data_IF_713180542897
#
_entry.id   IF_713180542897
#
_cell.length_a   1.000
_cell.length_b   1.000
_cell.length_c   1.000
_cell.angle_alpha   90.00
_cell.angle_beta   90.00
_cell.angle_gamma   90.00
#
_symmetry.space_group_name_H-M   'P 1'
#
loop_
_entity.id
_entity.type
_entity.pdbx_description
1 polymer ?
#
# COMPACT_ATOMS: atom_id res chain seq x y z
N UNK A 1 -28.73 2.68 -13.58
CA UNK A 1 -27.59 3.38 -13.79
C UNK A 1 -26.43 2.14 -13.10
N UNK A 2 -25.73 1.96 -14.04
CA UNK A 2 -24.23 1.00 -13.16
C UNK A 2 -23.38 1.83 -12.33
N UNK A 3 -23.42 0.98 -11.17
CA UNK A 3 -22.69 1.65 -10.23
C UNK A 3 -21.05 1.16 -10.57
N UNK A 4 -20.26 2.80 -11.00
CA UNK A 4 -19.31 2.61 -11.78
C UNK A 4 -18.43 1.94 -10.03
N UNK A 5 -17.32 1.07 -10.67
CA UNK A 5 -16.43 0.48 -9.84
C UNK A 5 -14.98 0.91 -10.37
N UNK A 6 -14.06 1.24 -9.10
CA UNK A 6 -12.48 1.51 -10.10
C UNK A 6 -11.97 -0.33 -9.57
N UNK A 7 -11.09 -0.42 -10.63
CA UNK A 7 -10.22 -1.58 -10.76
C UNK A 7 -8.97 -1.40 -10.27
N UNK A 8 -8.38 -2.18 -9.37
CA UNK A 8 -6.79 -1.22 -8.40
C UNK A 8 -6.25 -3.06 -8.71
N UNK A 9 -5.23 -3.01 -9.09
CA UNK A 9 -3.97 -3.71 -9.10
C UNK A 9 -3.05 -3.45 -7.79
N UNK A 10 -2.85 -4.04 -6.97
CA UNK A 10 -1.56 -4.36 -6.42
C UNK A 10 -0.83 -5.22 -6.44
N UNK A 11 0.60 -4.36 -5.96
CA UNK A 11 1.80 -5.34 -6.44
C UNK A 11 2.63 -5.47 -5.28
N UNK A 12 3.66 -5.97 -4.96
CA UNK A 12 4.39 -6.13 -4.43
C UNK A 12 5.73 -7.33 -4.58
N UNK A 13 7.01 -7.18 -4.01
CA UNK A 13 8.03 -8.34 -3.18
C UNK A 13 8.37 -8.55 -4.67
N UNK A 14 7.87 -9.71 -5.41
CA UNK A 14 7.88 -9.96 -6.93
C UNK A 14 7.16 -9.62 -7.73
N UNK A 15 8.43 -9.17 -8.78
CA UNK A 15 7.62 -9.29 -10.43
C UNK A 15 6.82 -9.98 -10.51
N UNK A 16 5.38 -10.41 -10.72
CA UNK A 16 4.41 -11.42 -11.64
C UNK A 16 5.13 -11.71 -13.20
N UNK A 17 5.43 -12.47 -13.46
CA UNK A 17 5.91 -13.18 -14.73
C UNK A 17 4.63 -12.81 -15.30
N UNK A 18 3.19 -13.06 -14.87
CA UNK A 18 2.10 -12.41 -15.92
C UNK A 18 1.77 -10.82 -16.41
N UNK A 19 2.91 -9.91 -16.00
CA UNK A 19 3.13 -8.72 -16.12
C UNK A 19 3.99 -8.74 -16.88
N UNK A 20 4.99 -9.43 -17.40
CA UNK A 20 6.07 -9.73 -17.66
C UNK A 20 6.29 -10.15 -19.54
N UNK A 21 5.16 -10.56 -19.69
CA UNK A 21 5.10 -11.10 -21.04
C UNK A 21 4.52 -10.26 -22.33
N UNK A 22 4.13 -11.07 -23.53
CA UNK A 22 3.37 -10.08 -24.41
C UNK A 22 1.76 -9.75 -24.24
N UNK A 23 0.94 -10.43 -23.17
CA UNK A 23 0.21 -10.37 -22.97
C UNK A 23 -0.50 -9.22 -22.10
N UNK A 24 0.94 -8.35 -21.13
CA UNK A 24 1.02 -7.67 -19.99
C UNK A 24 -0.55 -6.37 -20.40
N UNK A 25 0.06 -5.86 -21.72
CA UNK A 25 -1.38 -4.62 -22.22
C UNK A 25 -2.90 -5.00 -21.60
N UNK A 26 -2.88 -6.56 -22.04
CA UNK A 26 -4.09 -7.29 -22.04
C UNK A 26 -4.81 -6.91 -20.35
N UNK A 27 -3.16 -7.71 -19.85
CA UNK A 27 -3.87 -7.59 -18.36
C UNK A 27 -3.91 -6.52 -17.33
N UNK A 28 -3.55 -5.54 -17.86
CA UNK A 28 -3.52 -3.95 -17.25
C UNK A 28 -4.83 -3.34 -18.16
N UNK A 29 -5.35 -3.86 -19.07
CA UNK A 29 -6.67 -3.47 -19.49
C UNK A 29 -7.92 -3.44 -18.43
N UNK A 30 -8.26 -2.11 -18.06
CA UNK A 30 -9.39 -2.41 -17.32
C UNK A 30 -8.66 -1.16 -15.56
N UNK A 31 -7.34 -2.12 -15.69
CA UNK A 31 -6.99 -1.55 -14.76
C UNK A 31 -7.20 -0.06 -14.49
N UNK A 32 -7.37 1.04 -13.35
CA UNK A 32 -7.86 2.36 -13.21
C UNK A 32 -6.49 3.03 -12.42
N UNK A 33 -6.00 2.16 -10.87
CA UNK A 33 -4.84 2.22 -10.24
C UNK A 33 -3.86 1.04 -9.99
N UNK A 34 -2.70 1.47 -10.36
CA UNK A 34 -1.73 0.61 -9.55
C UNK A 34 -1.59 1.18 -8.18
N UNK A 35 -1.41 -0.06 -7.25
CA UNK A 35 -0.99 0.31 -5.86
C UNK A 35 0.33 -0.65 -5.72
N UNK A 36 1.79 0.21 -5.54
CA UNK A 36 2.92 -0.69 -5.28
C UNK A 36 3.29 -0.58 -4.37
N UNK A 37 3.47 -1.49 -2.56
CA UNK A 37 3.89 -1.80 -1.71
C UNK A 37 5.01 -1.92 -1.52
N UNK A 38 6.29 -1.87 -2.91
CA UNK A 38 7.64 -1.45 -2.13
C UNK A 38 8.14 -3.20 -2.79
N UNK A 39 9.44 -3.29 -2.83
CA UNK A 39 10.61 -4.23 -2.95
C UNK A 39 10.35 -4.96 -4.32
N UNK A 40 10.42 -3.59 -5.35
CA UNK A 40 10.29 -4.16 -6.38
C UNK A 40 11.61 -3.52 -7.78
N UNK A 41 11.64 -4.06 -8.38
CA UNK A 41 13.16 -3.73 -9.07
C UNK A 41 12.02 -2.49 -9.58
N UNK A 42 13.10 -0.58 -9.73
CA UNK A 42 13.07 0.33 -10.25
C UNK A 42 12.45 0.32 -11.83
N UNK A 43 13.06 -0.63 -12.58
CA UNK A 43 12.64 -1.34 -14.34
C UNK A 43 11.24 -1.63 -14.48
N UNK A 44 10.87 -2.98 -13.55
CA UNK A 44 9.52 -3.55 -13.40
C UNK A 44 8.58 -2.29 -13.02
N UNK A 45 8.22 -1.23 -12.07
CA UNK A 45 7.87 -0.42 -12.41
C UNK A 45 7.37 1.02 -13.47
N UNK A 46 8.86 1.28 -13.85
CA UNK A 46 8.76 1.74 -15.04
C UNK A 46 8.71 1.11 -16.10
N UNK A 47 9.01 -0.30 -16.58
CA UNK A 47 8.33 -1.39 -17.65
C UNK A 47 6.62 -1.15 -17.52
N UNK A 48 6.09 -1.34 -16.32
CA UNK A 48 4.88 -1.49 -16.44
C UNK A 48 3.82 -0.15 -16.88
N UNK A 49 4.77 1.12 -16.66
CA UNK A 49 4.28 2.63 -17.31
C UNK A 49 3.99 2.92 -18.78
N UNK A 50 4.49 2.02 -19.81
CA UNK A 50 4.42 1.68 -20.93
C UNK A 50 3.18 0.89 -21.61
N UNK A 51 2.80 0.32 -20.62
CA UNK A 51 1.39 -0.67 -20.95
C UNK A 51 0.36 0.22 -20.33
N UNK A 52 -0.20 0.79 -19.53
CA UNK A 52 -1.01 1.26 -18.66
C UNK A 52 -0.99 2.91 -18.69
N UNK A 53 -2.18 3.39 -18.96
CA UNK A 53 -2.31 4.64 -18.78
C UNK A 53 -2.81 5.16 -16.95
N UNK A 54 -3.26 4.10 -16.67
CA UNK A 54 -3.27 4.04 -14.48
C UNK A 54 -2.06 4.23 -13.89
N UNK A 55 -2.46 5.52 -13.29
CA UNK A 55 -1.25 5.69 -12.20
C UNK A 55 -0.60 4.92 -11.08
N UNK A 56 0.35 4.83 -11.40
CA UNK A 56 1.64 3.68 -10.56
C UNK A 56 1.73 4.55 -9.05
N UNK A 57 0.94 4.37 -8.71
CA UNK A 57 1.65 5.02 -6.96
C UNK A 57 1.90 4.29 -6.12
N UNK A 58 3.55 4.11 -5.21
CA UNK A 58 3.90 3.72 -4.68
C UNK A 58 4.51 4.15 -3.50
N UNK A 59 4.60 3.04 -2.52
CA UNK A 59 5.74 2.94 -1.06
C UNK A 59 6.91 2.49 -0.80
N UNK A 60 8.11 2.62 -0.29
CA UNK A 60 9.43 2.15 -0.55
C UNK A 60 9.06 1.04 0.67
N UNK A 61 9.80 -0.13 -0.27
CA UNK A 61 10.35 -1.80 0.96
C UNK A 61 11.51 -1.58 1.83
N UNK A 62 12.12 -2.58 2.11
CA UNK A 62 13.52 -2.24 2.96
C UNK A 62 14.44 -2.59 1.70
N UNK A 63 14.10 -3.21 0.50
CA UNK A 63 15.14 -2.74 -0.30
C UNK A 63 15.08 -2.67 -1.31
N UNK A 64 14.48 -1.46 -1.18
CA UNK A 64 14.65 0.06 -2.30
C UNK A 64 15.05 0.72 -2.05
N UNK A 65 16.63 0.77 -1.46
CA UNK A 65 17.52 1.76 -1.14
C UNK A 65 17.89 2.27 -2.35
N UNK A 66 18.27 1.56 -3.81
CA UNK A 66 18.50 1.92 -5.01
C UNK A 66 17.54 3.19 -5.74
N UNK A 67 16.68 3.10 -4.82
CA UNK A 67 15.39 4.67 -5.64
C UNK A 67 15.86 5.65 -5.30
N UNK A 68 16.96 6.10 -3.87
CA UNK A 68 17.34 7.20 -3.98
C UNK A 68 18.05 8.07 -4.66
N UNK A 69 17.66 9.11 -4.84
CA UNK A 69 18.01 9.84 -6.27
C UNK A 69 17.93 9.28 -7.71
N UNK A 70 17.09 8.22 -7.56
CA UNK A 70 16.98 7.71 -8.97
C UNK A 70 15.45 6.72 -9.17
N UNK A 71 14.41 7.43 -8.71
CA UNK A 71 13.29 7.38 -8.04
C UNK A 71 12.73 6.06 -9.58
N UNK A 72 11.79 5.57 -9.17
CA UNK A 72 10.99 5.10 -10.83
C UNK A 72 9.88 5.70 -11.77
N UNK A 73 10.59 6.32 -12.83
CA UNK A 73 10.39 7.28 -13.66
C UNK A 73 8.75 6.45 -13.79
N UNK A 74 7.40 8.00 -14.25
CA UNK A 74 6.21 7.47 -14.50
C UNK A 74 5.73 6.99 -12.98
N UNK A 75 6.28 7.07 -11.92
CA UNK A 75 5.49 6.67 -10.88
C UNK A 75 5.46 7.66 -9.93
N UNK A 76 4.35 7.47 -8.91
CA UNK A 76 4.21 9.02 -8.43
C UNK A 76 4.56 7.92 -6.74
N UNK A 77 5.31 8.22 -5.80
CA UNK A 77 6.16 8.26 -4.62
C UNK A 77 4.83 8.56 -3.80
N UNK A 78 4.00 7.80 -2.86
CA UNK A 78 3.11 8.26 -1.85
C UNK A 78 3.74 7.94 -0.59
N UNK A 79 4.65 7.42 -0.07
CA UNK A 79 5.31 7.43 0.81
C UNK A 79 5.51 8.77 1.78
N UNK A 80 5.50 8.29 3.39
CA UNK A 80 4.93 9.63 4.40
C UNK A 80 3.96 11.12 3.63
N UNK A 81 3.23 10.36 3.03
CA UNK A 81 1.97 11.18 2.25
C UNK A 81 0.67 10.62 2.21
N UNK A 82 -0.35 11.97 2.17
CA UNK A 82 -1.88 11.63 2.12
C UNK A 82 -1.77 11.86 0.96
N UNK A 83 -2.00 10.89 -0.25
CA UNK A 83 -2.82 11.77 -1.94
C UNK A 83 -4.27 11.08 -1.94
N UNK A 84 -3.96 11.95 -2.59
CA UNK A 84 -6.26 11.75 -3.04
C UNK A 84 -6.27 11.85 -4.73
N UNK A 85 -6.45 10.31 -5.09
CA UNK A 85 -6.75 10.32 -6.42
C UNK A 85 -8.46 9.86 -6.63
N UNK A 86 -8.80 10.82 -7.14
CA UNK A 86 -10.11 10.31 -8.03
C UNK A 86 -11.49 11.05 -6.27
N UNK A 87 -11.17 11.46 -5.19
CA UNK A 87 -11.78 11.58 -3.95
C UNK A 87 -10.94 10.23 -3.33
N UNK A 88 -10.24 9.51 -3.77
CA UNK A 88 -9.99 8.04 -3.17
C UNK A 88 -8.64 9.07 -1.93
N UNK A 89 -8.76 8.80 -0.93
CA UNK A 89 -7.76 9.41 0.10
C UNK A 89 -6.43 8.05 0.61
N UNK A 90 -5.48 8.09 -0.05
CA UNK A 90 -4.36 6.81 0.19
C UNK A 90 -3.61 7.60 0.88
N UNK A 91 -2.82 6.95 2.44
CA UNK A 91 -2.28 6.90 2.99
C UNK A 91 -1.05 6.35 3.19
N UNK A 92 0.29 6.27 2.50
CA UNK A 92 1.59 6.21 2.66
C UNK A 92 2.49 5.92 3.58
N UNK A 93 3.14 4.79 3.81
CA UNK A 93 3.84 4.61 5.22
C UNK A 93 4.43 2.94 4.91
N UNK A 94 5.53 3.23 4.04
CA UNK A 94 6.43 2.30 3.50
C UNK A 94 7.94 1.70 4.56
N UNK A 95 8.25 0.64 4.35
CA UNK A 95 10.00 0.43 4.93
C UNK A 95 9.14 -0.98 5.79
N UNK A 96 10.03 -1.41 6.62
CA UNK A 96 9.56 -2.13 7.44
C UNK A 96 10.57 -1.92 9.06
N UNK A 97 10.30 -2.84 9.39
CA UNK A 97 10.65 -3.37 11.18
C UNK A 97 12.13 -3.19 10.82
N UNK A 98 12.73 -2.57 11.81
CA UNK A 98 14.51 -2.78 11.89
C UNK A 98 15.06 -3.91 12.63
N UNK A 99 15.19 -4.43 11.53
CA UNK A 99 16.29 -5.85 12.22
C UNK A 99 17.70 -5.86 11.70
N UNK A 100 18.31 -4.86 11.13
CA UNK A 100 19.59 -4.30 10.96
C UNK A 100 20.26 -3.03 11.07
N UNK A 101 21.40 -2.66 10.85
CA UNK A 101 21.97 -1.34 11.24
C UNK A 101 21.97 -0.16 9.37
N UNK A 102 22.38 -1.16 8.49
CA UNK A 102 22.84 -1.13 7.49
C UNK A 102 21.82 -0.31 6.46
N UNK A 103 20.48 -0.84 6.46
CA UNK A 103 19.51 -1.37 5.32
C UNK A 103 18.65 0.18 5.46
N UNK A 104 18.60 0.57 4.66
CA UNK A 104 17.37 1.90 4.10
C UNK A 104 15.78 1.21 4.58
N UNK A 105 15.00 2.35 4.95
CA UNK A 105 13.50 2.20 5.07
C UNK A 105 13.46 0.94 6.00
N UNK A 106 14.16 0.61 7.32
CA UNK A 106 13.97 0.01 8.13
C UNK A 106 13.73 1.17 9.41
N UNK A 107 12.83 0.89 10.52
CA UNK A 107 12.06 2.06 11.21
C UNK A 107 12.30 0.93 12.53
N UNK A 108 12.30 1.65 13.85
CA UNK A 108 11.78 1.39 14.93
C UNK A 108 9.94 1.58 15.25
N UNK A 109 9.65 1.32 15.89
CA UNK A 109 8.10 1.56 16.30
C UNK A 109 8.05 2.80 16.52
N UNK A 110 8.94 3.54 17.14
CA UNK A 110 8.52 4.80 17.86
C UNK A 110 9.26 6.09 16.50
N UNK A 111 9.44 4.89 15.43
CA UNK A 111 10.26 6.20 14.67
C UNK A 111 8.85 6.21 13.38
N UNK A 112 8.69 4.88 13.11
CA UNK A 112 7.36 4.32 12.34
C UNK A 112 5.77 5.26 12.70
N UNK A 113 5.68 5.31 14.09
CA UNK A 113 4.80 6.35 14.95
C UNK A 113 5.01 8.04 14.64
N UNK A 114 5.95 8.35 14.52
CA UNK A 114 6.61 9.58 14.48
C UNK A 114 6.23 9.91 13.17
N UNK A 115 6.22 9.03 12.04
CA UNK A 115 6.25 9.43 10.72
C UNK A 115 4.19 9.76 10.49
N UNK A 116 3.85 8.70 10.68
CA UNK A 116 2.17 8.59 10.82
C UNK A 116 1.68 9.70 11.55
N UNK A 117 2.08 10.23 12.88
CA UNK A 117 1.79 11.61 13.39
C UNK A 117 1.86 12.70 12.26
N UNK A 118 3.11 12.84 11.74
CA UNK A 118 3.22 13.76 10.69
C UNK A 118 1.91 13.62 9.27
N UNK A 119 1.62 12.84 9.44
CA UNK A 119 0.32 12.67 8.19
C UNK A 119 -0.74 12.79 8.95
N UNK A 120 -0.85 13.04 9.85
CA UNK A 120 -2.01 13.61 10.76
C UNK A 120 -3.00 15.16 10.48
N UNK A 121 -2.62 15.90 9.81
CA UNK A 121 -2.89 17.41 9.38
C UNK A 121 -3.50 16.78 7.80
N UNK A 122 -2.68 16.55 7.28
CA UNK A 122 -3.12 16.14 5.46
C UNK A 122 -3.97 14.89 5.56
N UNK A 123 -4.39 13.69 6.21
CA UNK A 123 -4.82 13.08 6.61
C UNK A 123 -6.39 13.80 6.81
N UNK A 124 -6.59 14.77 8.12
CA UNK A 124 -7.63 15.49 8.51
C UNK A 124 -8.05 16.74 7.48
N UNK A 125 -6.88 17.41 6.62
CA UNK A 125 -7.63 17.85 5.61
C UNK A 125 -8.10 17.25 4.69
N UNK A 126 -7.49 16.07 3.99
CA UNK A 126 -8.54 15.32 3.03
C UNK A 126 -9.32 15.19 3.05
N UNK A 127 -10.00 14.91 4.68
CA UNK A 127 -10.81 14.88 4.92
C UNK A 127 -11.55 12.95 5.42
N UNK A 128 -10.20 12.21 5.61
CA UNK A 128 -10.33 10.80 6.43
C UNK A 128 -8.72 10.20 5.33
N UNK A 129 -8.86 8.75 5.89
CA UNK A 129 -7.91 7.75 4.71
C UNK A 129 -8.99 6.28 4.73
N UNK A 130 -8.94 6.29 3.20
CA UNK A 130 -9.80 5.36 2.45
C UNK A 130 -8.82 4.10 2.73
N UNK A 131 -7.74 4.43 2.18
CA UNK A 131 -6.73 3.35 2.12
C UNK A 131 -5.36 3.39 2.53
N UNK A 132 -5.01 2.57 3.81
CA UNK A 132 -3.49 2.87 4.18
C UNK A 132 -2.82 1.68 2.98
N UNK A 133 -1.90 2.42 3.00
CA UNK A 133 -0.90 1.91 1.80
C UNK A 133 0.29 1.32 2.81
N UNK A 134 1.15 0.40 3.01
CA UNK A 134 2.15 0.12 3.78
C UNK A 134 3.29 -0.63 2.83
N UNK A 135 4.61 -0.70 3.02
CA UNK A 135 5.26 -1.89 3.17
C UNK A 135 4.94 -3.50 3.96
N UNK A 136 5.38 -2.62 5.13
CA UNK A 136 4.96 -3.96 6.37
C UNK A 136 3.66 -4.20 6.57
N UNK A 137 3.95 -5.21 6.90
CA UNK A 137 2.30 -5.56 7.62
C UNK A 137 1.79 -5.09 9.14
N UNK A 138 0.32 -4.97 9.83
CA UNK A 138 -0.03 -4.88 11.27
C UNK A 138 0.66 -5.67 12.12
N UNK A 139 0.98 -5.26 13.34
CA UNK A 139 1.39 -6.49 14.04
C UNK A 139 0.16 -7.51 14.78
N UNK A 140 0.42 -8.82 14.27
CA UNK A 140 -0.47 -9.47 14.89
C UNK A 140 -1.75 -9.94 14.17
N UNK A 141 -1.62 -9.21 12.74
CA UNK A 141 -2.02 -9.34 11.66
C UNK A 141 -1.32 -9.19 9.88
N UNK A 142 -1.40 -10.82 9.75
CA UNK A 142 -0.52 -11.22 8.57
C UNK A 142 1.41 -10.95 8.59
N UNK A 143 1.48 -10.57 10.13
CA UNK A 143 2.87 -10.78 10.21
C UNK A 143 3.52 -12.04 10.68
N UNK A 144 4.73 -11.95 10.59
CA UNK A 144 5.59 -13.14 11.57
C UNK A 144 6.13 -12.82 12.32
N UNK A 145 6.90 -14.16 13.17
CA UNK A 145 7.23 -13.52 14.21
C UNK A 145 8.71 -13.40 14.82
N UNK A 146 9.51 -13.29 13.53
CA UNK A 146 10.90 -13.29 13.58
C UNK A 146 11.52 -11.59 13.39
N UNK A 147 11.98 -10.69 13.76
CA UNK A 147 12.26 -9.52 13.67
C UNK A 147 12.39 -8.72 12.30
N UNK A 148 12.83 -9.37 11.34
CA UNK A 148 12.59 -8.59 10.24
C UNK A 148 10.98 -8.62 9.67
N UNK A 149 10.04 -9.61 10.00
CA UNK A 149 8.80 -9.70 8.93
C UNK A 149 7.57 -9.03 10.31
N UNK A 150 8.08 -8.66 11.49
CA UNK A 150 7.09 -7.92 12.46
C UNK A 150 6.72 -7.08 12.29
N UNK A 151 5.43 -7.22 12.34
CA UNK A 151 4.02 -6.05 11.70
C UNK A 151 4.11 -4.79 13.09
N UNK A 152 3.93 -3.17 12.76
CA UNK A 152 3.98 -2.23 13.24
C UNK A 152 2.55 -1.87 14.13
N UNK A 153 2.90 -1.99 14.93
CA UNK A 153 1.10 -2.13 16.18
C UNK A 153 1.10 -0.40 15.77
N UNK A 154 1.20 0.75 15.18
CA UNK A 154 0.71 1.95 15.11
C UNK A 154 0.05 1.69 13.49
N UNK A 155 0.32 0.47 12.64
CA UNK A 155 -0.82 0.39 11.86
C UNK A 155 -2.06 -0.18 12.79
N UNK A 156 -1.70 -0.63 13.51
CA UNK A 156 -3.25 -1.29 14.05
C UNK A 156 -4.19 -0.07 14.96
N UNK A 157 -3.19 0.87 14.86
CA UNK A 157 -3.59 2.40 15.89
C UNK A 157 -4.33 3.43 14.58
N UNK A 158 -3.30 2.99 13.94
CA UNK A 158 -4.12 4.29 12.30
C UNK A 158 -5.57 3.66 12.00
N UNK A 159 -5.72 2.27 11.95
CA UNK A 159 -7.22 1.69 11.19
C UNK A 159 -8.23 1.73 12.71
N UNK A 160 -7.67 1.75 13.72
CA UNK A 160 -8.81 1.91 14.62
C UNK A 160 -9.05 3.83 14.83
N UNK A 161 -7.90 4.52 14.27
CA UNK A 161 -9.07 5.87 13.93
C UNK A 161 -9.01 6.13 12.94
N UNK A 162 -8.96 5.57 11.65
CA UNK A 162 -9.47 6.06 10.37
C UNK A 162 -10.00 5.55 10.40
N UNK A 163 -10.28 3.97 10.31
CA UNK A 163 -11.44 2.89 10.11
C UNK A 163 -10.96 3.39 8.60
N UNK A 164 -10.14 3.17 7.91
CA UNK A 164 -9.94 2.74 6.34
C UNK A 164 -10.42 1.54 5.74
N UNK A 165 -11.19 1.77 5.10
CA UNK A 165 -11.81 0.36 3.99
C UNK A 165 -10.55 -0.58 3.59
N UNK A 166 -9.55 0.13 3.34
CA UNK A 166 -8.23 -0.94 3.21
C UNK A 166 -7.24 -0.76 3.72
N UNK A 167 -6.28 -1.93 3.91
CA UNK A 167 -5.29 -1.69 4.75
C UNK A 167 -4.16 -2.96 3.41
N UNK A 168 -3.51 -1.99 2.78
CA UNK A 168 -2.93 -3.07 1.55
C UNK A 168 -1.25 -2.80 1.87
N UNK A 169 -0.75 -4.15 1.95
CA UNK A 169 0.48 -4.41 2.54
C UNK A 169 1.67 -5.30 1.47
N UNK A 170 2.77 -5.40 1.73
CA UNK A 170 3.82 -6.84 0.84
C UNK A 170 4.57 -7.62 2.49
N UNK A 171 5.62 -7.17 1.89
CA UNK A 171 6.70 -7.84 2.91
C UNK A 171 6.50 -9.29 2.97
N UNK A 172 5.75 -9.97 3.77
CA UNK A 172 4.88 -11.69 3.75
C UNK A 172 4.56 -11.83 2.53
N UNK A 173 6.07 -12.69 2.27
CA UNK A 173 5.80 -13.46 1.30
C UNK A 173 4.73 -14.97 1.04
N UNK A 174 3.89 -15.14 0.77
CA UNK A 174 2.59 -16.40 0.45
C UNK A 174 3.74 -18.03 1.13
N UNK A 175 4.97 -17.97 0.59
CA UNK A 175 5.68 -18.91 1.12
C UNK A 175 6.33 -19.32 2.27
N UNK A 176 6.08 -18.16 3.19
CA UNK A 176 6.33 -18.41 4.52
C UNK A 176 5.57 -18.79 5.66
N UNK A 177 4.54 -19.13 5.61
CA UNK A 177 3.50 -20.00 6.08
C UNK A 177 2.59 -20.36 5.39
N UNK A 178 2.35 -21.85 5.53
CA UNK A 178 0.87 -22.44 5.08
C UNK A 178 -0.36 -22.20 5.26
N UNK A 179 -0.34 -20.82 5.97
CA UNK A 179 -1.79 -20.41 6.58
C UNK A 179 -1.53 -18.52 6.84
N UNK A 180 -0.84 -18.47 6.03
CA UNK A 180 -1.19 -16.96 5.76
C UNK A 180 -2.27 -16.41 4.94
N UNK A 181 -3.59 -15.60 5.72
CA UNK A 181 -4.19 -15.43 4.33
C UNK A 181 -4.07 -14.35 3.35
N UNK A 182 -4.12 -14.45 2.21
CA UNK A 182 -3.91 -13.28 1.31
C UNK A 182 -5.05 -11.97 1.68
N UNK A 183 -6.05 -12.31 1.68
CA UNK A 183 -7.24 -11.63 2.66
C UNK A 183 -7.70 -11.85 3.93
N UNK A 184 -7.79 -10.82 4.62
CA UNK A 184 -8.81 -11.05 6.26
C UNK A 184 -9.52 -9.63 6.40
N UNK A 185 -10.02 -9.68 7.61
CA UNK A 185 -10.75 -8.32 7.75
C UNK A 185 -10.32 -7.87 9.21
N UNK A 186 -10.11 -6.76 9.51
CA UNK A 186 -9.65 -5.96 10.91
C UNK A 186 -10.97 -5.10 11.22
N UNK A 187 -12.17 -5.50 11.80
CA UNK A 187 -13.07 -4.34 12.27
C UNK A 187 -13.71 -4.55 10.85
N UNK A 188 -13.85 -2.99 10.13
CA UNK A 188 -14.15 -2.81 8.76
C UNK A 188 -13.60 -2.32 7.97
N UNK A 189 -11.70 -3.31 8.16
CA UNK A 189 -10.97 -2.76 7.27
C UNK A 189 -11.09 -4.22 6.55
N UNK A 190 -10.77 -4.56 5.39
CA UNK A 190 -10.16 -5.45 4.47
C UNK A 190 -8.39 -5.18 4.65
N UNK A 191 -8.24 -6.27 5.03
CA UNK A 191 -6.50 -6.41 4.84
C UNK A 191 -6.25 -7.37 3.54
N UNK A 192 -5.27 -6.65 2.66
CA UNK A 192 -4.73 -7.38 1.60
C UNK A 192 -3.23 -7.38 1.71
N UNK A 193 -2.99 -8.89 1.67
CA UNK A 193 -1.24 -9.36 1.33
C UNK A 193 -1.10 -8.79 -0.49
N UNK A 194 0.04 -8.28 -0.62
CA UNK A 194 -0.36 -7.66 -2.21
C UNK A 194 0.84 -8.57 -3.01
N UNK A 195 1.64 -9.43 -2.61
CA UNK A 195 2.67 -10.09 -2.58
C UNK A 195 2.35 -10.74 -3.74
N UNK A 196 3.83 -10.22 -4.90
CA UNK A 196 3.44 -10.64 -6.28
C UNK A 196 2.15 -9.91 -7.05
N UNK A 197 0.91 -9.81 -6.94
CA UNK A 197 -0.08 -9.15 -7.48
C UNK A 197 -1.31 -9.87 -6.82
N UNK A 198 -2.69 -8.87 -6.38
CA UNK A 198 -3.81 -9.24 -6.44
C UNK A 198 -4.42 -7.87 -6.85
N UNK A 199 -5.61 -8.15 -7.56
CA UNK A 199 -6.50 -7.06 -8.32
C UNK A 199 -7.97 -7.65 -7.39
N UNK A 200 -8.14 -6.18 -7.61
CA UNK A 200 -9.62 -5.84 -6.70
C UNK A 200 -10.29 -4.73 -7.31
N UNK A 201 -11.63 -4.76 -7.44
CA UNK A 201 -12.61 -3.59 -7.42
C UNK A 201 -13.22 -2.83 -5.93
N UNK A 202 -13.41 -1.81 -6.12
CA UNK A 202 -14.01 -0.20 -5.44
C UNK A 202 -15.14 0.14 -5.66
N UNK A 203 -16.04 0.35 -5.08
CA UNK A 203 -16.95 1.03 -5.42
C UNK A 203 -16.39 2.90 -5.63
N UNK A 204 -16.90 3.22 -6.58
CA UNK A 204 -16.60 4.83 -7.18
C UNK A 204 -16.24 5.63 -6.36
N UNK A 205 -14.77 5.69 -6.33
CA UNK A 205 -14.28 7.15 -5.11
C UNK A 205 -15.46 8.49 -4.35
N UNK A 206 -15.68 9.17 -5.39
CA UNK A 206 -16.44 10.18 -5.44
C UNK A 206 -17.80 9.44 -4.32
N UNK A 207 -18.55 8.13 -4.32
CA UNK A 207 -19.52 7.49 -3.86
C UNK A 207 -19.05 6.96 -2.18
N UNK A 208 -17.80 6.82 -1.93
CA UNK A 208 -17.77 7.05 -0.73
C UNK A 208 -17.33 7.72 0.37
N UNK A 209 -18.79 7.91 1.57
CA UNK A 209 -18.91 8.52 2.40
C UNK A 209 -17.57 9.48 3.24
N UNK A 210 -17.46 10.69 3.19
CA UNK A 210 -16.40 11.19 3.87
C UNK A 210 -16.71 11.35 5.04
N UNK A 211 -16.31 10.25 5.85
CA UNK A 211 -16.27 10.16 7.43
C UNK A 211 -15.87 11.64 8.19
N UNK A 212 -16.36 12.49 8.92
CA UNK A 212 -16.14 13.73 9.65
C UNK A 212 -15.03 12.82 10.64
N UNK A 213 -14.14 13.38 10.86
CA UNK A 213 -13.23 12.44 11.56
C UNK A 213 -12.86 13.10 12.96
N UNK A 214 -13.97 14.38 13.32
CA UNK A 214 -14.13 14.54 15.03
C UNK A 214 -15.09 15.17 14.69
N UNK A 215 -16.53 14.99 15.27
CA UNK A 215 -17.31 15.39 15.67
C UNK A 215 -17.76 16.23 16.67
N UNK A 216 -17.64 17.58 15.95
CA UNK A 216 -18.34 18.87 17.23
C UNK A 216 -19.78 18.62 16.41
N UNK A 217 -20.70 18.45 17.77
CA UNK A 217 -22.16 18.60 17.23
C UNK A 217 -22.29 19.93 16.72
#
# INVERSE_FOLDING_TARGET
>A
MEQSSVKILAISDVPSELLRDESVRRRLEGIDLILSCGDLPKKYLEYLTNFTAAPILYVHGNHDGSYKGAEPGGCICVDDAVYVWKGLRIMGLGGCSRYNKEDTFQYTEGEMRRRARRLWLAARRAGGVDILLTHAPASGLNDGTDRAHKGFQVFNDLMDLYQPKWFIHGHMHLNYGANLPRVCTRGGTTVINATERYEFEIPDPVQIPKRKLFGRE
#
